data_IF_651698317121
#
_entry.id   IF_651698317121
#
_cell.length_a   1.000
_cell.length_b   1.000
_cell.length_c   1.000
_cell.angle_alpha   90.00
_cell.angle_beta   90.00
_cell.angle_gamma   90.00
#
_symmetry.space_group_name_H-M   'P 1'
#
loop_
_entity.id
_entity.type
_entity.pdbx_description
1 polymer ?
#
# COMPACT_ATOMS: atom_id res chain seq x y z
N UNK A 1 4.15 -6.41 -0.68
CA UNK A 1 4.23 -8.08 -0.10
C UNK A 1 4.67 -9.27 -0.65
N UNK A 2 5.85 -10.01 -0.78
CA UNK A 2 5.73 -11.27 -1.55
C UNK A 2 6.33 -12.39 -0.66
N UNK A 3 5.48 -13.27 -1.79
CA UNK A 3 6.16 -14.73 -1.32
C UNK A 3 6.96 -15.24 -1.81
N UNK A 4 8.19 -15.36 -1.28
CA UNK A 4 9.38 -15.44 -1.55
C UNK A 4 9.87 -16.72 -2.07
N UNK A 5 8.79 -17.72 -0.95
CA UNK A 5 8.40 -19.30 -1.31
C UNK A 5 7.93 -19.78 -2.51
N UNK A 6 6.97 -18.81 -3.03
CA UNK A 6 6.38 -19.32 -4.43
C UNK A 6 6.61 -18.16 -5.55
N UNK A 7 6.95 -17.37 -5.19
CA UNK A 7 7.58 -15.96 -6.38
C UNK A 7 9.33 -15.18 -5.66
N UNK A 8 10.41 -16.60 -6.08
CA UNK A 8 11.66 -15.58 -5.55
C UNK A 8 11.94 -14.83 -6.66
N UNK A 9 11.53 -14.14 -7.99
CA UNK A 9 11.85 -12.98 -8.43
C UNK A 9 11.17 -11.88 -7.48
N UNK A 10 10.14 -12.41 -7.26
CA UNK A 10 9.35 -10.70 -6.95
C UNK A 10 8.29 -10.20 -7.42
N UNK A 11 7.86 -11.50 -8.73
CA UNK A 11 7.18 -10.52 -9.58
C UNK A 11 5.48 -10.00 -9.21
N UNK A 12 5.13 -10.69 -8.18
CA UNK A 12 3.89 -10.51 -8.39
C UNK A 12 3.39 -10.27 -6.62
N UNK A 13 3.22 -8.22 -6.25
CA UNK A 13 2.59 -8.14 -5.17
C UNK A 13 1.50 -8.28 -4.58
N UNK A 14 1.53 -9.01 -3.50
CA UNK A 14 0.55 -9.73 -2.50
C UNK A 14 -0.11 -8.89 -1.54
N UNK A 15 0.31 -7.16 -1.47
CA UNK A 15 0.12 -6.49 -0.66
C UNK A 15 -1.85 -5.88 -0.76
N UNK A 16 -2.46 -5.96 -1.89
CA UNK A 16 -4.00 -5.92 -1.79
C UNK A 16 -4.28 -7.09 -2.21
N UNK A 17 -4.15 -8.40 -1.91
CA UNK A 17 -4.94 -9.85 -1.43
C UNK A 17 -5.52 -9.69 -0.63
N UNK A 18 -6.92 -9.47 -0.57
CA UNK A 18 -7.93 -9.53 0.51
C UNK A 18 -7.68 -10.52 1.34
N UNK A 19 -7.00 -11.61 1.21
CA UNK A 19 -7.08 -12.82 2.45
C UNK A 19 -5.64 -12.74 3.21
N UNK A 20 -4.65 -12.30 2.47
CA UNK A 20 -3.32 -11.52 3.35
C UNK A 20 -3.19 -10.82 3.80
N UNK A 21 -4.10 -9.95 4.04
CA UNK A 21 -4.63 -8.33 4.80
C UNK A 21 -3.81 -8.35 6.11
N UNK A 22 -4.28 -9.52 6.87
CA UNK A 22 -3.79 -9.77 8.63
C UNK A 22 -2.22 -9.85 8.66
N UNK A 23 -1.68 -10.44 7.37
CA UNK A 23 0.04 -11.02 6.95
C UNK A 23 0.39 -10.02 6.68
N UNK A 24 -0.27 -8.82 6.15
CA UNK A 24 0.59 -7.87 5.69
C UNK A 24 0.64 -6.13 7.26
N UNK A 25 -0.47 -6.99 7.85
CA UNK A 25 -0.83 -6.05 8.56
C UNK A 25 0.36 -6.04 9.98
N UNK A 26 0.85 -7.58 9.98
CA UNK A 26 1.72 -8.28 11.22
C UNK A 26 2.98 -7.78 10.58
N UNK A 27 3.24 -7.86 9.20
CA UNK A 27 4.48 -7.54 8.87
C UNK A 27 4.70 -6.14 8.80
N UNK A 28 3.83 -5.35 8.60
CA UNK A 28 4.12 -3.60 8.94
C UNK A 28 4.32 -3.27 10.44
N UNK A 29 3.72 -4.10 11.20
CA UNK A 29 4.12 -3.85 12.86
C UNK A 29 5.58 -4.40 13.32
N UNK A 30 5.90 -5.12 13.08
CA UNK A 30 6.86 -5.67 12.67
C UNK A 30 8.15 -5.00 12.03
N UNK A 31 8.13 -4.57 11.16
CA UNK A 31 9.04 -3.36 10.41
C UNK A 31 9.04 -2.14 11.28
N UNK A 32 8.19 -1.32 11.94
CA UNK A 32 8.07 -0.34 12.80
C UNK A 32 8.49 -0.69 13.44
N UNK A 33 8.40 -1.52 14.30
CA UNK A 33 9.10 -1.82 15.69
C UNK A 33 10.70 -1.89 15.46
N UNK A 34 11.14 -3.02 14.17
CA UNK A 34 12.77 -2.92 14.41
C UNK A 34 13.05 -1.33 13.91
N UNK A 35 12.57 0.10 13.29
CA UNK A 35 13.06 0.98 13.12
C UNK A 35 12.52 2.03 14.48
N UNK A 36 11.74 1.76 15.04
CA UNK A 36 11.64 2.41 16.31
C UNK A 36 12.89 1.91 17.19
N UNK A 37 13.36 0.46 17.59
CA UNK A 37 13.99 -0.14 18.32
C UNK A 37 15.49 0.52 17.31
N UNK A 38 16.06 0.82 16.07
CA UNK A 38 17.29 1.62 15.80
C UNK A 38 17.07 2.59 15.90
N UNK A 39 16.28 3.45 16.49
CA UNK A 39 16.53 4.90 16.12
C UNK A 39 15.90 5.29 14.83
N UNK A 40 15.83 4.92 13.68
CA UNK A 40 15.08 4.71 12.44
C UNK A 40 13.73 5.70 12.18
N UNK A 41 13.40 6.16 13.21
CA UNK A 41 12.05 6.74 13.72
C UNK A 41 12.77 8.11 13.20
N UNK A 42 14.13 8.56 13.61
CA UNK A 42 14.40 9.92 13.67
C UNK A 42 13.59 10.99 12.13
N UNK A 43 13.87 10.69 11.03
CA UNK A 43 12.94 11.29 10.34
C UNK A 43 11.50 10.48 10.54
N UNK A 44 10.52 11.53 10.25
CA UNK A 44 9.14 11.51 10.79
C UNK A 44 8.44 10.50 9.96
N UNK A 45 8.96 8.90 9.47
CA UNK A 45 7.96 8.33 8.75
C UNK A 45 7.30 7.46 10.12
N UNK A 46 6.25 8.47 10.23
CA UNK A 46 4.88 7.67 10.87
C UNK A 46 4.50 6.27 10.48
N UNK A 47 4.12 5.49 11.36
CA UNK A 47 3.29 4.03 10.51
C UNK A 47 1.94 4.94 9.99
N UNK A 48 1.82 4.00 8.71
CA UNK A 48 0.58 4.11 8.06
C UNK A 48 -0.53 4.16 8.83
N UNK A 49 -1.69 5.16 9.27
CA UNK A 49 -2.64 5.11 9.69
C UNK A 49 -4.00 4.61 9.45
N UNK A 50 -4.01 3.83 8.29
CA UNK A 50 -5.11 3.43 7.43
C UNK A 50 -4.84 3.28 6.07
N UNK A 51 -5.64 3.29 5.34
CA UNK A 51 -5.55 3.23 3.40
C UNK A 51 -4.57 4.07 2.68
N UNK A 52 -4.15 3.26 1.27
CA UNK A 52 -3.13 4.45 0.92
C UNK A 52 -4.26 5.15 -0.22
N UNK A 53 -3.82 6.42 -0.34
CA UNK A 53 -4.61 7.62 -0.78
C UNK A 53 -4.31 7.45 -2.74
N UNK A 54 -3.16 6.97 -3.06
CA UNK A 54 -2.71 6.80 -4.07
C UNK A 54 -3.87 6.40 -5.40
N UNK A 55 -5.07 6.44 -5.08
CA UNK A 55 -5.74 6.05 -5.54
C UNK A 55 -6.42 7.11 -7.08
N UNK A 56 -6.32 7.04 -8.43
CA UNK A 56 -6.77 7.54 -9.76
C UNK A 56 -8.39 7.27 -10.35
N UNK A 57 -8.38 8.51 -10.27
CA UNK A 57 -9.66 8.71 -10.74
C UNK A 57 -9.93 8.54 -12.54
N UNK A 58 -11.12 7.13 -12.89
CA UNK A 58 -10.74 6.72 -14.09
C UNK A 58 -11.23 7.54 -15.40
N UNK A 59 -12.52 8.72 -14.91
CA UNK A 59 -12.67 10.08 -15.90
C UNK A 59 -11.83 11.50 -15.86
N UNK A 60 -10.51 11.52 -14.66
CA UNK A 60 -9.38 12.53 -14.73
C UNK A 60 -8.66 12.29 -15.93
N UNK A 61 -7.57 13.40 -15.82
CA UNK A 61 -6.72 13.38 -16.56
C UNK A 61 -6.19 12.52 -17.30
N UNK A 62 -5.95 11.98 -18.66
CA UNK A 62 -5.85 10.79 -19.22
C UNK A 62 -3.99 9.82 -18.55
N UNK A 63 -4.98 9.06 -17.68
CA UNK A 63 -4.15 8.15 -16.94
C UNK A 63 -3.06 7.67 -17.76
N UNK A 64 -1.72 7.49 -17.42
CA UNK A 64 -0.84 6.10 -18.06
C UNK A 64 -1.62 4.95 -17.56
N UNK A 65 -0.87 3.89 -18.14
CA UNK A 65 -1.55 2.76 -17.88
C UNK A 65 -1.19 2.80 -16.67
N UNK A 66 -2.21 2.47 -15.40
CA UNK A 66 -2.19 2.11 -13.91
C UNK A 66 -2.42 0.73 -13.76
N UNK A 67 -1.89 -0.01 -12.98
CA UNK A 67 -2.27 -1.29 -12.28
C UNK A 67 -4.52 -0.75 -12.04
N UNK A 68 -5.06 -2.14 -12.29
CA UNK A 68 -6.19 -1.56 -12.09
C UNK A 68 -6.78 -1.38 -10.75
N UNK A 69 -5.98 -1.96 -9.53
CA UNK A 69 -6.39 -1.56 -8.33
C UNK A 69 -6.10 -0.24 -7.95
N UNK A 70 -5.33 0.78 -8.31
CA UNK A 70 -5.40 1.91 -8.11
C UNK A 70 -6.00 2.68 -8.83
N UNK A 71 -6.98 2.49 -9.72
CA UNK A 71 -7.78 3.47 -10.88
C UNK A 71 -9.46 3.00 -10.30
N UNK A 72 -10.02 3.88 -9.86
CA UNK A 72 -11.17 3.93 -9.33
C UNK A 72 -12.24 4.74 -10.31
N UNK A 73 -13.86 4.30 -10.58
CA UNK A 73 -14.94 4.93 -11.62
C UNK A 73 -15.50 5.97 -11.01
N UNK A 74 -15.32 6.31 -9.62
CA UNK A 74 -16.04 7.33 -8.88
C UNK A 74 -14.90 7.50 -8.02
N UNK A 75 -15.08 9.35 -7.48
CA UNK A 75 -14.14 9.76 -6.28
C UNK A 75 -14.65 8.94 -4.89
N UNK A 76 -13.78 8.73 -4.61
CA UNK A 76 -13.35 8.32 -3.25
C UNK A 76 -14.11 9.54 -2.18
N UNK A 77 -13.22 10.48 -2.29
CA UNK A 77 -13.74 11.72 -1.50
C UNK A 77 -14.94 12.56 -2.29
N UNK A 78 -16.11 12.43 -2.10
CA UNK A 78 -17.09 13.76 -3.08
C UNK A 78 -17.31 14.61 -2.21
N UNK A 79 -16.41 15.19 -1.18
CA UNK A 79 -16.02 16.53 -0.68
C UNK A 79 -14.81 17.27 -0.77
N UNK A 80 -13.95 16.73 -1.76
CA UNK A 80 -12.83 17.35 -2.18
C UNK A 80 -12.66 18.60 -3.13
N UNK A 81 -12.94 19.58 -2.70
CA UNK A 81 -12.41 20.54 -3.23
C UNK A 81 -10.98 21.33 -3.92
#
# INVERSE_FOLDING_TARGET
MYDILSDPGETKNLITDSKLKPVVREMEDKLYGMLAESGGMFIPLNQPRGNSQNKRLKSRSKPGAFPGQLVVDKPINRGAR
#
